data_IF_793356663636
#
_entry.id   IF_793356663636
#
_cell.length_a   1.000
_cell.length_b   1.000
_cell.length_c   1.000
_cell.angle_alpha   90.00
_cell.angle_beta   90.00
_cell.angle_gamma   90.00
#
_symmetry.space_group_name_H-M   'P 1'
#
loop_
_entity.id
_entity.type
_entity.pdbx_description
1 polymer ?
#
# COMPACT_ATOMS: atom_id res chain seq x y z
N UNK A 1 18.62 28.00 -72.59
CA UNK A 1 17.50 27.80 -71.51
C UNK A 1 17.73 27.85 -70.36
N UNK A 2 17.42 28.61 -69.42
CA UNK A 2 16.91 29.07 -67.90
C UNK A 2 16.26 27.76 -67.32
N UNK A 3 16.34 27.02 -66.64
CA UNK A 3 14.96 26.10 -65.61
C UNK A 3 15.39 26.69 -64.95
N UNK A 4 13.96 27.23 -64.30
CA UNK A 4 13.47 28.05 -63.24
C UNK A 4 12.76 27.00 -62.33
N UNK A 5 13.17 26.94 -61.26
CA UNK A 5 12.75 26.13 -60.20
C UNK A 5 10.98 26.04 -60.21
N UNK A 6 10.36 25.35 -59.89
CA UNK A 6 8.63 25.27 -60.14
C UNK A 6 8.35 26.07 -58.63
N UNK A 7 7.04 26.59 -59.18
CA UNK A 7 6.60 27.02 -57.50
C UNK A 7 6.21 26.71 -56.18
N UNK A 8 6.21 25.04 -56.75
CA UNK A 8 5.82 24.54 -56.18
C UNK A 8 6.63 23.32 -55.08
N UNK A 9 8.07 23.95 -55.21
CA UNK A 9 9.18 23.27 -54.68
C UNK A 9 9.68 24.67 -53.52
N UNK A 10 9.28 24.13 -52.27
CA UNK A 10 9.84 24.42 -51.02
C UNK A 10 11.39 24.63 -50.77
N UNK A 11 11.99 25.20 -50.49
CA UNK A 11 13.12 24.76 -49.28
C UNK A 11 12.99 23.60 -48.64
N UNK A 12 13.73 22.84 -47.78
CA UNK A 12 13.37 21.85 -46.87
C UNK A 12 13.92 23.01 -45.55
N UNK A 13 12.98 23.13 -45.12
CA UNK A 13 12.72 23.35 -43.44
C UNK A 13 14.23 23.12 -42.56
N UNK A 14 14.51 23.77 -41.54
CA UNK A 14 15.67 23.66 -40.82
C UNK A 14 15.63 22.57 -40.01
N UNK A 15 14.31 21.91 -39.78
CA UNK A 15 13.84 20.63 -39.26
C UNK A 15 13.61 19.79 -40.06
N UNK A 16 13.51 19.57 -40.62
CA UNK A 16 13.36 18.59 -41.92
C UNK A 16 14.95 18.04 -42.33
N UNK A 17 15.30 19.08 -42.43
CA UNK A 17 17.39 18.95 -42.49
C UNK A 17 18.16 17.99 -40.97
N UNK A 18 17.60 18.55 -40.50
CA UNK A 18 17.64 17.95 -38.97
C UNK A 18 17.39 16.51 -38.85
N UNK A 19 16.43 16.29 -39.42
CA UNK A 19 16.03 14.82 -39.05
C UNK A 19 16.56 13.94 -40.28
N UNK A 20 16.61 14.60 -41.93
CA UNK A 20 17.07 13.75 -42.57
C UNK A 20 19.07 13.74 -42.27
N UNK A 21 19.66 14.65 -41.96
CA UNK A 21 20.92 14.34 -41.31
C UNK A 21 20.89 13.28 -40.25
N UNK A 22 20.09 13.26 -39.21
CA UNK A 22 19.94 12.42 -38.40
C UNK A 22 19.48 10.96 -38.53
N UNK A 23 18.79 10.71 -39.38
CA UNK A 23 18.69 9.63 -40.28
C UNK A 23 19.36 8.96 -41.09
N UNK A 24 20.95 9.81 -41.65
CA UNK A 24 21.11 9.54 -42.42
C UNK A 24 22.62 8.96 -41.79
N UNK A 25 22.70 9.74 -40.38
CA UNK A 25 24.15 9.39 -39.32
C UNK A 25 22.98 7.90 -38.23
N UNK A 26 22.00 7.12 -38.72
CA UNK A 26 21.84 6.00 -37.76
C UNK A 26 21.28 6.50 -36.54
N UNK A 27 20.68 7.49 -36.31
CA UNK A 27 20.37 8.28 -34.98
C UNK A 27 19.19 7.40 -34.41
N UNK A 28 18.26 6.74 -35.51
CA UNK A 28 17.28 6.47 -35.20
C UNK A 28 17.46 4.27 -35.61
N UNK A 29 18.65 4.20 -35.92
CA UNK A 29 18.96 2.71 -35.77
C UNK A 29 19.10 1.91 -34.36
N UNK A 30 18.77 1.24 -34.39
CA UNK A 30 18.91 0.61 -32.70
C UNK A 30 17.83 1.09 -31.33
N UNK A 31 16.88 1.79 -32.14
CA UNK A 31 15.80 2.19 -30.91
C UNK A 31 15.20 1.05 -29.97
N UNK A 32 15.19 1.32 -28.85
CA UNK A 32 14.69 0.67 -27.68
C UNK A 32 13.29 0.15 -28.27
N UNK A 33 13.30 -0.86 -28.88
CA UNK A 33 11.61 -1.54 -28.73
C UNK A 33 11.32 -1.12 -30.56
N UNK A 34 12.86 -1.01 -31.59
CA UNK A 34 12.48 -1.22 -32.81
C UNK A 34 11.62 -2.64 -33.37
N UNK A 35 11.08 -2.63 -33.93
CA UNK A 35 10.51 -4.22 -34.36
C UNK A 35 10.11 -5.19 -33.45
N UNK A 36 9.88 -4.28 -32.53
CA UNK A 36 8.86 -5.01 -31.29
C UNK A 36 6.85 -4.94 -31.16
N UNK A 37 6.46 -5.58 -31.27
CA UNK A 37 5.06 -5.18 -31.16
C UNK A 37 4.98 -3.98 -30.23
N UNK A 38 4.29 -2.78 -30.70
CA UNK A 38 3.47 -2.07 -30.17
C UNK A 38 2.74 -2.16 -28.54
N UNK A 39 3.38 -2.15 -27.69
CA UNK A 39 2.81 -2.86 -25.91
C UNK A 39 1.53 -1.65 -25.87
N UNK A 40 0.19 -2.61 -25.96
CA UNK A 40 -1.11 -1.95 -25.53
C UNK A 40 -1.64 -1.78 -27.05
N UNK A 41 -1.24 -2.06 -28.02
CA UNK A 41 -2.28 -2.28 -29.30
C UNK A 41 -3.50 -2.75 -29.01
N UNK A 42 -4.17 -2.63 -29.62
CA UNK A 42 -6.04 -2.63 -29.49
C UNK A 42 -6.52 -2.49 -27.96
N UNK A 43 -5.87 -1.73 -26.90
CA UNK A 43 -6.67 -1.89 -25.58
C UNK A 43 -6.86 -0.04 -25.59
N UNK A 44 -7.79 0.29 -24.83
CA UNK A 44 -8.20 1.95 -24.81
C UNK A 44 -7.28 2.81 -24.76
N UNK A 45 -6.92 3.50 -25.57
CA UNK A 45 -5.90 4.66 -25.60
C UNK A 45 -5.71 5.29 -24.14
N UNK A 46 -5.17 5.67 -23.38
CA UNK A 46 -5.11 6.17 -22.35
C UNK A 46 -4.36 7.72 -22.65
N UNK A 47 -5.04 8.53 -22.72
CA UNK A 47 -4.46 9.93 -22.73
C UNK A 47 -3.51 10.25 -21.99
N UNK A 48 -3.33 9.66 -20.42
CA UNK A 48 -2.14 10.23 -19.80
C UNK A 48 -1.01 8.51 -19.94
N UNK A 49 -0.92 8.39 -20.31
CA UNK A 49 -0.36 6.76 -20.86
C UNK A 49 1.36 7.38 -20.42
N UNK A 50 1.92 8.50 -21.56
CA UNK A 50 3.15 9.05 -21.39
C UNK A 50 3.55 9.80 -20.07
N UNK A 51 2.42 10.12 -18.87
CA UNK A 51 2.67 10.69 -17.84
C UNK A 51 2.86 9.50 -16.65
N UNK A 52 2.07 8.70 -17.06
CA UNK A 52 2.70 7.07 -16.15
C UNK A 52 3.66 6.41 -16.16
N UNK A 53 3.79 6.64 -17.42
CA UNK A 53 5.27 5.85 -17.71
C UNK A 53 6.20 6.71 -17.47
N UNK A 54 6.26 7.88 -17.76
CA UNK A 54 7.16 9.01 -16.99
C UNK A 54 7.09 8.89 -15.22
N UNK A 55 6.03 8.98 -14.62
CA UNK A 55 5.86 8.78 -13.13
C UNK A 55 6.60 7.42 -12.71
N UNK A 56 6.21 6.68 -13.62
CA UNK A 56 6.51 4.99 -13.09
C UNK A 56 8.57 5.18 -13.09
N UNK A 57 9.03 5.40 -14.51
CA UNK A 57 10.72 5.86 -14.66
C UNK A 57 11.22 6.51 -13.31
N UNK A 58 10.49 7.30 -12.94
CA UNK A 58 10.91 8.70 -11.85
C UNK A 58 10.98 7.66 -10.63
N UNK A 59 10.20 6.76 -10.27
CA UNK A 59 9.82 5.99 -9.13
C UNK A 59 9.04 7.22 -8.28
N UNK A 60 8.12 7.88 -8.94
CA UNK A 60 7.07 8.72 -7.79
C UNK A 60 5.92 7.77 -8.07
N UNK A 61 5.91 7.88 -6.39
CA UNK A 61 4.41 6.69 -5.77
C UNK A 61 3.69 7.23 -6.31
N UNK A 62 2.50 7.18 -5.99
CA UNK A 62 1.33 7.48 -6.76
C UNK A 62 0.59 8.86 -5.36
N UNK A 63 1.72 8.16 -4.42
CA UNK A 63 1.14 8.78 -2.97
C UNK A 63 1.91 10.52 -2.97
N UNK A 64 2.82 10.78 -3.87
CA UNK A 64 3.89 11.72 -4.04
C UNK A 64 2.58 13.01 -5.06
N UNK A 65 1.82 12.31 -5.34
CA UNK A 65 0.66 13.16 -6.26
C UNK A 65 -0.40 13.58 -5.75
N UNK A 66 -0.89 12.93 -4.35
CA UNK A 66 -1.91 13.21 -3.59
C UNK A 66 -1.55 14.66 -2.47
N UNK A 67 -2.52 15.09 -2.53
CA UNK A 67 -2.65 16.09 -1.47
C UNK A 67 -2.05 15.94 -0.03
N UNK A 68 -1.67 16.78 0.56
CA UNK A 68 -1.16 16.44 2.02
C UNK A 68 -2.32 15.86 2.71
N UNK A 69 -3.22 16.21 2.68
CA UNK A 69 -4.79 16.09 3.20
C UNK A 69 -4.92 14.61 3.13
N UNK A 70 -5.12 13.90 1.76
CA UNK A 70 -5.49 12.43 1.99
C UNK A 70 -4.13 11.93 2.26
N UNK A 71 -3.23 12.19 1.84
CA UNK A 71 -1.74 11.39 2.71
C UNK A 71 -1.86 11.47 4.57
N UNK A 72 -2.09 12.29 4.61
CA UNK A 72 -1.96 12.13 6.33
C UNK A 72 -3.61 11.71 6.22
N UNK A 73 -4.87 11.92 5.70
CA UNK A 73 -5.30 11.31 6.22
C UNK A 73 -5.53 9.42 6.23
N UNK A 74 -5.32 9.31 5.43
CA UNK A 74 -4.50 7.50 5.22
C UNK A 74 -3.68 6.67 6.00
N UNK A 75 -2.33 7.99 6.28
CA UNK A 75 -1.36 7.67 7.51
C UNK A 75 -2.04 7.13 8.72
N UNK A 76 -3.06 8.13 8.94
CA UNK A 76 -3.79 8.26 10.35
C UNK A 76 -4.81 6.56 10.77
N UNK A 77 -5.39 6.48 9.49
CA UNK A 77 -6.20 5.05 8.89
C UNK A 77 -4.95 3.81 9.42
N UNK A 78 -4.01 3.99 8.55
CA UNK A 78 -3.09 2.77 8.59
C UNK A 78 -2.17 2.89 9.79
N UNK A 79 -1.84 3.85 10.92
CA UNK A 79 -0.73 3.33 12.04
C UNK A 79 -0.85 2.50 12.28
N UNK A 80 -2.22 1.55 12.67
CA UNK A 80 -2.44 0.26 13.45
C UNK A 80 -1.34 -0.47 12.61
N UNK A 81 -1.91 -1.13 11.01
CA UNK A 81 -0.78 -1.97 10.45
C UNK A 81 0.44 -1.63 10.22
N UNK A 82 1.03 0.11 10.50
CA UNK A 82 2.42 0.26 10.39
C UNK A 82 3.16 0.06 11.52
N UNK A 83 2.43 -0.24 12.76
CA UNK A 83 3.45 0.39 14.03
C UNK A 83 3.08 -1.87 14.50
N UNK A 84 2.50 -2.27 13.73
CA UNK A 84 2.39 -3.70 13.73
C UNK A 84 3.51 -4.72 13.63
N UNK A 85 4.25 -4.55 12.56
CA UNK A 85 5.63 -4.35 12.00
C UNK A 85 6.83 -3.93 13.16
N UNK A 86 6.43 -3.09 14.19
CA UNK A 86 7.22 -2.53 15.11
C UNK A 86 7.54 -3.32 15.98
N UNK A 87 9.06 -3.81 16.94
CA UNK A 87 9.41 -4.15 17.75
C UNK A 87 9.48 -4.02 19.55
N UNK A 88 9.44 -2.44 19.28
CA UNK A 88 9.26 -1.95 20.67
C UNK A 88 8.05 -0.94 20.77
N UNK A 89 7.37 -0.89 22.06
CA UNK A 89 6.82 0.20 22.32
C UNK A 89 7.25 1.96 22.03
N UNK A 90 8.95 1.86 22.16
CA UNK A 90 9.26 3.38 22.32
C UNK A 90 9.34 3.59 20.65
N UNK A 91 9.67 2.74 19.64
CA UNK A 91 8.93 2.80 18.23
C UNK A 91 8.18 2.93 17.78
N UNK A 92 7.16 2.39 18.79
CA UNK A 92 5.36 2.77 18.19
C UNK A 92 5.28 3.99 18.62
N UNK A 93 5.17 4.45 19.58
CA UNK A 93 5.34 5.95 20.03
C UNK A 93 5.91 6.75 19.39
N UNK A 94 7.18 6.52 18.88
CA UNK A 94 7.97 7.19 17.82
C UNK A 94 7.39 7.50 16.34
N UNK A 95 6.54 6.61 16.12
CA UNK A 95 6.41 6.44 14.78
C UNK A 95 4.77 7.32 14.49
N UNK A 96 4.22 7.24 16.20
CA UNK A 96 3.05 8.09 16.43
C UNK A 96 3.22 9.33 16.35
N UNK A 97 4.36 9.96 17.29
CA UNK A 97 4.95 10.94 17.47
C UNK A 97 5.13 12.03 16.04
N UNK A 98 6.04 11.02 15.54
CA UNK A 98 6.00 11.71 13.97
C UNK A 98 4.81 12.05 12.67
N UNK A 99 4.49 11.04 13.37
CA UNK A 99 2.94 11.24 12.12
C UNK A 99 2.18 12.45 12.68
N UNK A 100 2.10 12.60 14.07
CA UNK A 100 1.29 13.60 14.99
C UNK A 100 1.85 15.14 14.68
N UNK A 101 3.20 15.28 14.32
CA UNK A 101 4.32 16.55 14.09
C UNK A 101 3.75 16.50 12.79
N UNK A 102 3.24 15.54 11.87
CA UNK A 102 2.81 16.17 9.94
C UNK A 102 1.51 16.51 10.48
N UNK A 103 0.97 16.03 11.21
CA UNK A 103 -0.43 16.28 11.16
C UNK A 103 -0.42 17.75 11.75
N UNK A 104 0.31 17.79 13.03
CA UNK A 104 -0.08 19.45 13.69
C UNK A 104 0.27 20.45 12.50
N UNK A 105 1.39 20.57 11.85
CA UNK A 105 2.39 21.08 10.56
C UNK A 105 0.65 21.67 9.49
N UNK A 106 0.42 20.94 9.18
CA UNK A 106 -0.92 20.78 8.22
C UNK A 106 -2.14 21.24 8.55
N UNK A 107 -2.46 21.03 9.93
CA UNK A 107 -3.74 21.79 10.41
C UNK A 107 -3.25 23.34 10.48
N UNK A 108 -2.10 23.56 10.99
CA UNK A 108 -1.76 24.71 10.85
C UNK A 108 -1.70 25.86 9.43
N UNK A 109 -1.34 25.13 8.91
CA UNK A 109 -1.51 25.91 7.41
C UNK A 109 -2.25 24.98 6.36
N UNK A 110 -3.66 24.45 6.16
CA UNK A 110 -4.25 23.36 5.56
C UNK A 110 -4.08 23.64 4.05
N UNK A 111 -3.90 23.10 3.11
CA UNK A 111 -3.56 23.06 2.19
C UNK A 111 -5.29 22.43 1.34
N UNK A 112 -5.87 23.10 0.33
CA UNK A 112 -6.87 21.95 -0.55
C UNK A 112 -6.44 21.08 -0.77
N UNK A 113 -7.49 20.06 -1.07
CA UNK A 113 -8.97 19.72 -0.48
C UNK A 113 -8.99 19.30 1.33
N UNK A 114 -9.88 20.54 1.53
CA UNK A 114 -9.76 20.23 3.36
C UNK A 114 -10.82 19.49 3.56
N UNK A 115 -9.25 17.75 4.01
CA UNK A 115 -10.06 16.72 4.50
C UNK A 115 -9.43 16.94 6.23
N UNK A 116 -10.57 16.93 6.81
CA UNK A 116 -10.94 16.58 8.76
C UNK A 116 -9.70 15.48 8.69
N UNK A 117 -8.44 15.67 9.69
CA UNK A 117 -7.16 14.97 9.94
C UNK A 117 -6.89 15.50 11.30
N UNK A 118 -6.91 15.13 12.46
CA UNK A 118 -6.81 14.83 13.64
C UNK A 118 -5.19 13.95 14.13
N UNK A 119 -4.80 14.27 15.23
CA UNK A 119 -3.61 13.63 16.38
C UNK A 119 -4.00 12.41 16.13
N UNK A 120 -3.35 11.40 16.79
CA UNK A 120 -3.89 9.97 16.93
C UNK A 120 -3.07 9.93 18.63
N UNK A 121 -3.54 9.17 19.38
CA UNK A 121 -3.59 8.96 20.80
C UNK A 121 -2.40 8.05 20.94
N UNK A 122 -1.61 8.22 20.66
CA UNK A 122 -0.11 6.90 21.21
C UNK A 122 -0.71 5.69 21.66
N UNK A 123 -1.12 6.43 23.11
CA UNK A 123 -1.53 5.22 24.42
C UNK A 123 -2.50 4.24 23.81
N UNK A 124 -3.78 4.93 22.91
CA UNK A 124 -4.62 3.80 22.71
C UNK A 124 -4.23 3.43 21.48
N UNK A 125 -3.11 3.71 20.54
CA UNK A 125 -2.43 2.89 19.69
C UNK A 125 -1.42 1.78 20.18
N UNK A 126 -0.44 2.03 20.99
CA UNK A 126 0.37 1.38 22.10
C UNK A 126 -0.60 0.17 22.72
N UNK A 127 -1.70 0.52 23.50
CA UNK A 127 -2.23 -0.77 23.85
C UNK A 127 -3.02 -1.09 23.12
N UNK A 128 -3.20 -1.31 21.80
CA UNK A 128 -3.93 -1.78 21.00
C UNK A 128 -2.62 -2.98 20.49
N UNK A 129 -1.63 -2.11 20.27
CA UNK A 129 -0.34 -3.03 20.09
C UNK A 129 0.22 -4.17 20.33
N UNK A 130 -0.05 -3.81 21.72
CA UNK A 130 0.14 -4.94 22.63
C UNK A 130 -0.63 -5.95 23.04
N UNK A 131 -2.02 -5.74 22.99
CA UNK A 131 -2.80 -6.59 22.59
C UNK A 131 -2.96 -7.55 21.65
N UNK A 132 -2.81 -7.28 20.20
CA UNK A 132 -2.83 -7.60 19.28
C UNK A 132 -1.37 -8.73 19.13
N UNK A 133 -0.08 -8.42 19.65
CA UNK A 133 1.21 -9.51 19.73
C UNK A 133 0.55 -10.37 20.93
N UNK A 134 -0.03 -9.87 22.24
CA UNK A 134 -0.28 -10.99 23.05
C UNK A 134 -1.18 -12.16 22.57
N UNK A 135 -2.16 -11.60 21.72
CA UNK A 135 -2.35 -12.67 20.99
C UNK A 135 -2.21 -13.77 19.80
N UNK A 136 -1.00 -13.15 19.62
CA UNK A 136 -0.20 -14.07 18.26
C UNK A 136 0.66 -14.82 19.37
N UNK A 137 1.06 -14.12 20.27
CA UNK A 137 1.98 -15.03 21.68
C UNK A 137 1.63 -16.44 21.19
N UNK A 138 0.01 -16.06 22.23
CA UNK A 138 -0.96 -17.11 22.62
C UNK A 138 -1.09 -17.90 21.87
N UNK A 139 -1.58 -17.62 20.92
CA UNK A 139 -1.79 -18.35 19.33
C UNK A 139 -0.28 -19.30 18.76
N UNK A 140 0.18 -18.88 19.04
CA UNK A 140 1.93 -19.50 18.22
C UNK A 140 1.99 -20.74 19.55
N UNK A 141 1.88 -20.10 20.94
CA UNK A 141 2.07 -21.23 21.98
C UNK A 141 0.96 -22.31 21.81
N UNK A 142 -0.67 -21.92 21.52
CA UNK A 142 -1.05 -22.92 21.53
C UNK A 142 -0.71 -24.21 20.54
N UNK A 143 -0.46 -23.36 19.66
CA UNK A 143 -0.50 -24.45 18.33
C UNK A 143 0.93 -25.31 18.60
N UNK A 144 1.69 -24.75 19.16
CA UNK A 144 2.82 -25.56 19.05
C UNK A 144 2.93 -26.41 20.51
N UNK A 145 1.58 -26.41 21.63
CA UNK A 145 1.54 -27.19 22.40
C UNK A 145 0.24 -28.38 21.83
N UNK A 146 0.19 -28.09 20.78
CA UNK A 146 -1.12 -28.98 19.85
C UNK A 146 -0.44 -29.89 18.90
N UNK A 147 0.77 -29.74 18.47
CA UNK A 147 1.58 -29.86 17.22
C UNK A 147 2.51 -31.10 18.19
N UNK A 148 2.84 -30.67 19.20
CA UNK A 148 3.68 -31.72 20.92
C UNK A 148 3.08 -32.79 20.68
N UNK A 149 1.78 -32.65 20.93
CA UNK A 149 0.75 -33.89 21.87
C UNK A 149 0.48 -34.47 20.55
N UNK A 150 0.36 -33.71 19.37
CA UNK A 150 0.01 -34.74 17.94
C UNK A 150 1.34 -35.58 17.86
N UNK A 151 2.18 -34.92 17.90
CA UNK A 151 3.74 -35.82 18.06
C UNK A 151 3.53 -37.30 18.38
N UNK A 152 3.64 -36.71 20.10
CA UNK A 152 3.52 -38.06 20.86
C UNK A 152 2.67 -38.60 20.65
N UNK A 153 0.69 -38.75 20.09
CA UNK A 153 0.28 -39.44 19.94
C UNK A 153 0.49 -40.35 18.82
N UNK A 154 1.15 -39.87 18.09
CA UNK A 154 1.62 -40.72 16.91
C UNK A 154 2.69 -41.47 17.07
N UNK A 155 3.91 -41.16 17.97
CA UNK A 155 5.01 -42.19 18.70
C UNK A 155 4.15 -42.94 19.15
N UNK A 156 3.02 -43.10 20.22
CA UNK A 156 2.49 -43.79 20.77
C UNK A 156 1.68 -44.92 19.80
N UNK A 157 1.11 -44.08 18.84
CA UNK A 157 0.38 -45.23 18.06
C UNK A 157 1.41 -46.40 16.73
N UNK A 158 2.91 -46.09 17.38
CA UNK A 158 3.69 -46.62 16.87
C UNK A 158 4.33 -48.22 17.73
N UNK A 159 3.51 -48.33 19.34
CA UNK A 159 3.40 -49.21 20.09
C UNK A 159 2.31 -49.24 20.47
N UNK A 160 1.36 -49.91 19.51
CA UNK A 160 0.56 -51.13 20.23
C UNK A 160 -0.77 -51.40 19.31
N UNK A 161 -1.04 -52.51 18.81
CA UNK A 161 -1.89 -53.03 18.16
C UNK A 161 -3.52 -52.84 18.24
N UNK A 162 -4.15 -53.16 17.59
CA UNK A 162 -5.64 -52.99 17.39
C UNK A 162 -6.53 -53.39 18.81
N UNK A 163 -7.32 -52.75 19.20
CA UNK A 163 -8.56 -53.43 19.96
C UNK A 163 -9.12 -51.86 20.27
N UNK A 164 -10.32 -52.60 19.72
CA UNK A 164 -12.16 -52.14 19.67
C UNK A 164 -12.58 -51.00 20.28
N UNK A 165 -13.46 -50.00 20.05
CA UNK A 165 -14.57 -50.04 20.75
C UNK A 165 -15.32 -48.29 20.42
N UNK A 166 -16.07 -47.62 19.52
CA UNK A 166 -17.18 -46.92 19.68
C UNK A 166 -17.79 -46.61 20.90
N UNK A 167 -18.75 -45.61 20.48
CA UNK A 167 -20.17 -44.94 21.21
C UNK A 167 -19.73 -43.21 21.74
N UNK A 168 -19.66 -43.08 21.80
CA UNK A 168 -21.65 -41.88 21.06
C UNK A 168 -21.68 -40.39 21.29
N UNK A 169 -22.39 -40.03 20.82
CA UNK A 169 -23.75 -38.97 20.73
C UNK A 169 -23.25 -37.49 21.57
N UNK A 170 -23.56 -36.09 20.76
CA UNK A 170 -24.16 -35.11 21.33
C UNK A 170 -23.96 -33.55 21.32
N UNK A 171 -24.42 -33.10 20.82
CA UNK A 171 -24.15 -31.61 20.52
C UNK A 171 -25.01 -30.39 21.84
N UNK A 172 -24.31 -29.59 22.15
CA UNK A 172 -24.74 -28.76 23.50
C UNK A 172 -24.76 -27.12 22.92
N UNK A 173 -25.31 -26.47 22.06
CA UNK A 173 -25.46 -25.07 22.05
C UNK A 173 -25.31 -24.37 23.03
N UNK A 174 -24.71 -23.14 23.25
CA UNK A 174 -24.62 -22.36 24.58
C UNK A 174 -24.69 -20.82 23.29
N UNK A 175 -25.73 -19.84 24.32
CA UNK A 175 -25.63 -18.70 23.65
C UNK A 175 -24.31 -17.85 24.07
N UNK A 176 -24.37 -17.11 23.16
CA UNK A 176 -23.39 -15.95 23.56
C UNK A 176 -24.20 -14.48 23.60
N UNK A 177 -23.71 -13.63 24.56
CA UNK A 177 -24.67 -12.53 24.97
C UNK A 177 -24.40 -11.12 24.39
N UNK A 178 -25.21 -10.51 24.46
CA UNK A 178 -24.69 -9.04 23.20
C UNK A 178 -24.31 -8.19 24.11
N UNK A 179 -23.15 -7.35 23.86
CA UNK A 179 -22.59 -6.46 24.22
C UNK A 179 -23.16 -5.10 23.73
N UNK A 180 -23.85 -4.25 24.48
CA UNK A 180 -24.10 -3.08 24.01
C UNK A 180 -23.04 -1.85 24.65
N UNK A 181 -23.18 -1.10 23.43
CA UNK A 181 -21.66 0.39 22.82
C UNK A 181 -22.51 1.64 23.36
N UNK A 182 -21.92 2.15 24.70
CA UNK A 182 -22.54 3.36 24.98
C UNK A 182 -21.79 4.47 24.02
N UNK A 183 -22.44 5.51 24.19
CA UNK A 183 -21.95 7.03 23.37
C UNK A 183 -20.39 7.18 23.15
N UNK A 184 -19.80 7.47 22.29
CA UNK A 184 -18.78 8.24 21.77
C UNK A 184 -19.15 9.37 22.15
N UNK A 185 -17.54 10.25 22.96
CA UNK A 185 -18.09 11.51 23.56
C UNK A 185 -16.89 12.13 21.92
N UNK A 186 -17.00 12.98 21.53
CA UNK A 186 -16.51 13.80 20.42
C UNK A 186 -15.64 14.94 20.81
N UNK A 187 -13.97 14.63 20.31
CA UNK A 187 -13.08 15.04 20.65
C UNK A 187 -12.34 16.34 20.24
N UNK A 188 -13.70 16.74 19.24
CA UNK A 188 -13.13 18.36 18.69
C UNK A 188 -13.12 19.79 20.08
N UNK A 189 -14.06 19.37 20.72
CA UNK A 189 -14.57 20.38 22.07
C UNK A 189 -12.75 20.51 23.02
N UNK A 190 -11.82 20.16 23.15
CA UNK A 190 -10.52 20.62 23.55
C UNK A 190 -9.76 21.33 23.38
N UNK A 191 -9.52 21.71 22.18
CA UNK A 191 -8.84 22.72 21.75
C UNK A 191 -9.05 24.27 20.92
N UNK A 192 -10.47 24.77 21.11
CA UNK A 192 -10.87 25.80 21.23
C UNK A 192 -10.51 26.99 22.16
N UNK A 193 -9.13 26.98 22.75
CA UNK A 193 -9.09 28.18 23.08
C UNK A 193 -7.40 28.73 22.72
#
# INVERSE_FOLDING_TARGET
MTERKPPDQTFESWIDKQVREATERGEFDNLRGAGQPIPGVGTQVDENWWLRSYLRREGVRADGMLPDSLVLRRDVERIQETVAELDTEREVRAAVAELNQRVVRYVRVPTPPHVPVGPVDADTVVRRWRDERASASGAAVSRGVAADSARRASSAHAEEPSAQAQQAAGPSARHVAESSVGPKRHWWQRFRR
#
